data_IF_689620528486
#
_entry.id   IF_689620528486
#
_cell.length_a   1.000
_cell.length_b   1.000
_cell.length_c   1.000
_cell.angle_alpha   90.00
_cell.angle_beta   90.00
_cell.angle_gamma   90.00
#
_symmetry.space_group_name_H-M   'P 1'
#
loop_
_entity.id
_entity.type
_entity.pdbx_description
1 polymer ?
#
# COMPACT_ATOMS: atom_id res chain seq x y z
N UNK A 1 5.64 -52.62 -42.38
CA UNK A 1 5.89 -53.26 -41.10
C UNK A 1 5.03 -52.25 -40.43
N UNK A 2 5.03 -52.48 -38.99
CA UNK A 2 3.69 -52.25 -38.07
C UNK A 2 4.07 -51.37 -37.15
N UNK A 3 2.64 -50.60 -36.87
CA UNK A 3 2.67 -49.45 -35.91
C UNK A 3 1.86 -48.13 -36.21
N UNK A 4 1.05 -47.37 -35.52
CA UNK A 4 0.30 -47.07 -34.74
C UNK A 4 -1.40 -46.67 -34.59
N UNK A 5 -1.65 -47.38 -33.61
CA UNK A 5 -3.35 -46.54 -32.82
C UNK A 5 -4.58 -46.13 -33.67
N UNK A 6 -5.40 -46.66 -33.31
CA UNK A 6 -6.81 -45.60 -33.70
C UNK A 6 -7.56 -46.76 -32.16
N UNK A 7 -7.69 -45.86 -31.05
CA UNK A 7 -8.28 -46.11 -29.96
C UNK A 7 -10.16 -45.69 -30.74
N UNK A 8 -10.82 -46.81 -30.51
CA UNK A 8 -12.23 -47.56 -30.75
C UNK A 8 -13.04 -46.77 -29.26
N UNK A 9 -12.99 -45.37 -28.75
CA UNK A 9 -13.62 -45.41 -28.08
C UNK A 9 -15.22 -45.69 -27.68
N UNK A 10 -15.56 -47.12 -27.07
CA UNK A 10 -17.29 -47.09 -27.37
C UNK A 10 -17.91 -46.50 -26.61
N UNK A 11 -18.92 -45.76 -27.50
CA UNK A 11 -19.97 -45.17 -27.07
C UNK A 11 -20.75 -45.55 -26.23
N UNK A 12 -20.91 -45.78 -24.98
CA UNK A 12 -21.57 -45.84 -23.82
C UNK A 12 -21.69 -44.87 -22.88
N UNK A 13 -22.44 -43.98 -23.42
CA UNK A 13 -23.08 -42.63 -22.63
C UNK A 13 -24.60 -43.19 -21.94
N UNK A 14 -24.65 -43.66 -21.19
CA UNK A 14 -25.83 -43.96 -20.20
C UNK A 14 -26.88 -42.72 -20.03
N UNK A 15 -28.16 -43.09 -20.70
CA UNK A 15 -29.13 -42.03 -20.21
C UNK A 15 -29.08 -41.10 -19.21
N UNK A 16 -28.56 -41.73 -18.06
CA UNK A 16 -28.55 -41.45 -16.69
C UNK A 16 -27.49 -40.12 -16.24
N UNK A 17 -26.37 -40.65 -17.46
CA UNK A 17 -25.28 -39.30 -17.08
C UNK A 17 -25.79 -37.96 -17.73
N UNK A 18 -26.09 -37.79 -18.87
CA UNK A 18 -26.57 -36.52 -18.76
C UNK A 18 -27.32 -35.71 -18.42
N UNK A 19 -28.35 -36.61 -17.58
CA UNK A 19 -28.88 -35.54 -16.05
C UNK A 19 -27.68 -35.12 -15.34
N UNK A 20 -27.10 -35.30 -14.99
CA UNK A 20 -26.10 -35.52 -13.86
C UNK A 20 -25.14 -34.04 -14.40
N UNK A 21 -24.94 -34.12 -15.50
CA UNK A 21 -24.12 -33.00 -16.38
C UNK A 21 -24.67 -31.68 -16.58
N UNK A 22 -26.08 -31.86 -17.12
CA UNK A 22 -26.71 -30.69 -17.07
C UNK A 22 -27.31 -30.32 -15.98
N UNK A 23 -27.72 -30.89 -14.87
CA UNK A 23 -27.44 -30.34 -13.39
C UNK A 23 -26.11 -29.23 -12.92
N UNK A 24 -24.96 -30.06 -13.18
CA UNK A 24 -23.84 -29.60 -12.83
C UNK A 24 -23.66 -27.94 -13.67
N UNK A 25 -24.22 -27.75 -14.86
CA UNK A 25 -24.01 -26.74 -15.52
C UNK A 25 -25.26 -25.58 -14.84
N UNK A 26 -26.37 -26.04 -14.69
CA UNK A 26 -27.17 -25.32 -14.48
C UNK A 26 -27.14 -24.34 -13.31
N UNK A 27 -25.89 -25.26 -12.09
CA UNK A 27 -25.94 -25.14 -11.11
C UNK A 27 -24.65 -23.68 -11.01
N UNK A 28 -23.87 -24.14 -12.05
CA UNK A 28 -22.65 -22.50 -12.15
C UNK A 28 -23.22 -21.16 -13.21
N UNK A 29 -24.35 -21.33 -13.16
CA UNK A 29 -25.65 -20.23 -14.27
C UNK A 29 -26.19 -19.84 -12.80
N UNK A 30 -26.33 -19.90 -11.95
CA UNK A 30 -27.39 -19.98 -10.52
C UNK A 30 -26.52 -19.14 -9.71
N UNK A 31 -25.13 -18.96 -9.51
CA UNK A 31 -24.33 -18.68 -8.26
C UNK A 31 -24.91 -16.84 -9.16
N UNK A 32 -25.36 -15.42 -8.54
CA UNK A 32 -25.23 -14.75 -8.16
C UNK A 32 -23.39 -13.70 -8.32
N UNK A 33 -22.71 -13.78 -8.71
CA UNK A 33 -22.11 -13.31 -8.34
C UNK A 33 -22.06 -11.66 -8.04
N UNK A 34 -22.48 -11.69 -6.43
CA UNK A 34 -22.79 -10.10 -5.95
C UNK A 34 -21.73 -9.65 -5.91
N UNK A 35 -20.97 -8.71 -6.88
CA UNK A 35 -19.57 -8.31 -6.45
C UNK A 35 -19.94 -6.94 -5.89
N UNK A 36 -19.86 -6.86 -4.76
CA UNK A 36 -19.81 -5.50 -3.73
C UNK A 36 -18.78 -4.98 -4.13
N UNK A 37 -19.73 -3.44 -5.17
CA UNK A 37 -18.72 -2.75 -5.57
C UNK A 37 -18.67 -1.65 -4.34
N UNK A 38 -17.14 -1.36 -3.88
CA UNK A 38 -17.34 -0.71 -3.06
C UNK A 38 -18.03 0.93 -2.70
N UNK A 39 -18.14 1.26 -1.68
CA UNK A 39 -19.02 2.24 -1.95
C UNK A 39 -18.25 3.80 -2.57
N UNK A 40 -19.21 4.54 -3.04
CA UNK A 40 -18.12 5.45 -3.69
C UNK A 40 -17.18 6.25 -2.85
N UNK A 41 -16.08 6.63 -3.23
CA UNK A 41 -14.96 7.56 -2.41
C UNK A 41 -15.95 9.02 -2.75
N UNK A 42 -16.14 10.02 -0.93
CA UNK A 42 -16.82 11.02 -1.14
C UNK A 42 -15.95 11.86 -1.95
N UNK A 43 -16.64 12.86 -2.71
CA UNK A 43 -15.83 14.21 -3.58
C UNK A 43 -15.30 14.91 -2.45
N UNK A 44 -14.03 14.80 -2.91
CA UNK A 44 -12.88 15.71 -1.73
C UNK A 44 -13.71 17.55 -2.26
N UNK A 45 -14.09 18.19 -0.98
CA UNK A 45 -14.84 19.66 -1.55
C UNK A 45 -13.25 20.13 -1.44
N UNK A 46 -13.37 20.90 -2.50
CA UNK A 46 -12.02 21.81 -3.02
C UNK A 46 -12.36 22.84 -1.84
N UNK A 47 -11.10 23.26 -1.03
CA UNK A 47 -10.44 23.97 -0.10
C UNK A 47 -10.26 23.17 0.95
N UNK A 48 -11.34 21.77 1.08
CA UNK A 48 -10.66 21.09 2.46
C UNK A 48 -9.39 20.20 2.36
N UNK A 49 -8.55 20.87 1.97
CA UNK A 49 -7.69 19.67 1.52
C UNK A 49 -6.46 20.27 2.27
N UNK A 50 -5.60 19.32 2.63
CA UNK A 50 -4.02 19.39 3.84
C UNK A 50 -2.76 19.19 3.07
N UNK A 51 -2.30 19.92 2.77
CA UNK A 51 -0.76 19.84 1.94
C UNK A 51 -0.44 18.59 2.25
N UNK A 52 0.22 17.75 1.66
CA UNK A 52 1.35 17.04 1.28
C UNK A 52 2.80 17.74 2.27
N UNK A 53 3.42 17.01 3.35
CA UNK A 53 4.98 17.95 3.33
C UNK A 53 6.01 17.94 2.37
N UNK A 54 7.15 18.62 1.84
CA UNK A 54 8.02 18.43 1.41
C UNK A 54 9.44 18.64 1.79
N UNK A 55 10.15 18.40 0.60
CA UNK A 55 11.69 18.17 1.11
C UNK A 55 11.52 17.65 2.35
N UNK A 56 11.30 16.24 2.27
CA UNK A 56 11.59 15.79 3.20
C UNK A 56 12.96 15.43 3.40
N UNK A 57 14.32 15.43 3.91
CA UNK A 57 15.28 14.82 4.02
C UNK A 57 16.01 13.71 5.06
N UNK A 58 16.63 13.44 5.00
CA UNK A 58 17.77 12.26 6.29
C UNK A 58 18.77 12.80 6.36
N UNK A 59 19.60 12.73 7.26
CA UNK A 59 20.62 12.49 8.28
C UNK A 59 21.19 11.53 8.56
N UNK A 60 21.79 10.98 8.87
CA UNK A 60 22.49 9.76 9.52
C UNK A 60 23.94 9.95 10.50
N UNK A 61 23.96 10.27 11.30
CA UNK A 61 25.00 10.38 12.16
C UNK A 61 25.36 9.23 13.15
N UNK A 62 26.30 8.41 12.57
CA UNK A 62 26.70 6.84 13.33
C UNK A 62 25.13 5.72 13.27
N UNK A 63 24.43 6.22 14.16
CA UNK A 63 22.90 5.56 14.44
C UNK A 63 22.20 6.52 14.11
N UNK A 64 22.45 7.91 14.69
CA UNK A 64 21.28 8.48 15.11
C UNK A 64 20.35 9.09 13.82
N UNK A 65 19.31 9.14 13.14
CA UNK A 65 18.46 9.56 12.28
C UNK A 65 17.87 10.95 12.64
N UNK A 66 18.17 11.81 11.65
CA UNK A 66 17.46 13.30 11.90
C UNK A 66 16.23 12.87 10.33
N UNK A 67 15.29 13.33 10.68
CA UNK A 67 14.41 13.50 9.74
C UNK A 67 13.92 14.67 9.61
N UNK A 68 14.01 15.38 8.57
CA UNK A 68 13.57 17.05 8.57
C UNK A 68 12.83 17.50 7.58
N UNK A 69 11.54 17.94 7.14
CA UNK A 69 10.74 18.68 6.06
C UNK A 69 9.96 19.78 6.19
N UNK A 70 9.93 20.17 5.28
CA UNK A 70 9.16 21.42 4.94
C UNK A 70 7.26 21.43 4.82
N UNK A 71 7.14 22.30 5.13
CA UNK A 71 5.25 22.48 4.77
C UNK A 71 4.62 24.03 4.58
N UNK A 72 4.14 23.70 3.38
CA UNK A 72 3.77 25.37 3.10
C UNK A 72 2.41 25.00 2.61
N UNK A 73 1.47 26.00 2.97
CA UNK A 73 -0.24 26.30 2.99
C UNK A 73 -0.02 26.88 1.53
N UNK A 74 -0.73 26.68 0.85
CA UNK A 74 -1.17 27.32 0.12
C UNK A 74 -2.76 27.68 -0.51
N UNK A 75 -3.16 29.06 0.07
CA UNK A 75 -4.49 29.64 0.42
C UNK A 75 -5.61 28.92 -0.82
N UNK A 76 -4.91 28.76 -2.30
CA UNK A 76 -5.86 28.35 -3.31
C UNK A 76 -5.97 27.07 -3.16
N UNK A 77 -4.72 25.89 -3.23
CA UNK A 77 -4.72 24.78 -3.45
C UNK A 77 -4.93 23.68 -1.91
N UNK A 78 -4.65 24.52 -0.49
CA UNK A 78 -4.17 23.72 0.41
C UNK A 78 -4.77 24.40 1.60
N UNK A 79 -5.61 24.48 2.03
CA UNK A 79 -6.33 26.33 2.75
C UNK A 79 -5.90 25.35 4.29
N UNK A 80 -5.83 24.83 4.97
CA UNK A 80 -5.97 23.84 6.57
C UNK A 80 -4.61 24.06 6.49
N UNK A 81 -4.29 24.25 7.97
CA UNK A 81 -3.12 24.12 8.88
C UNK A 81 -3.19 22.61 9.48
N UNK A 82 -1.92 21.79 9.45
CA UNK A 82 -1.84 20.46 10.34
C UNK A 82 -1.86 20.99 11.10
N UNK A 83 -1.99 19.92 12.71
CA UNK A 83 -2.16 20.14 14.11
C UNK A 83 -0.60 19.20 14.39
N UNK A 84 -0.31 18.38 13.59
CA UNK A 84 0.80 17.41 13.28
C UNK A 84 1.05 16.50 12.40
N UNK A 85 2.23 16.32 12.71
CA UNK A 85 2.93 14.86 11.34
C UNK A 85 3.24 14.06 11.75
N UNK A 86 2.72 12.62 11.06
CA UNK A 86 3.10 11.57 11.43
C UNK A 86 4.28 10.42 10.33
N UNK A 87 5.09 10.21 10.93
CA UNK A 87 6.20 9.76 10.32
C UNK A 87 6.25 8.12 9.97
N UNK A 88 6.20 7.63 9.13
CA UNK A 88 6.16 6.58 8.46
C UNK A 88 7.82 5.51 8.33
N UNK A 89 8.19 4.57 8.62
CA UNK A 89 9.23 3.85 8.38
C UNK A 89 8.77 2.56 7.53
N UNK A 90 9.37 2.21 6.62
CA UNK A 90 9.54 0.39 6.11
C UNK A 90 11.16 0.05 6.22
N UNK A 91 11.46 -1.16 7.19
CA UNK A 91 12.72 -1.56 6.47
C UNK A 91 12.95 -2.50 6.40
N UNK A 92 13.62 -3.07 4.86
CA UNK A 92 13.96 -3.87 4.38
C UNK A 92 15.21 -4.56 4.92
N UNK A 93 15.57 -5.98 5.12
CA UNK A 93 16.51 -6.59 4.99
C UNK A 93 17.35 -6.64 3.73
N UNK A 94 18.79 -6.20 3.97
CA UNK A 94 19.37 -6.12 2.83
C UNK A 94 19.46 -8.05 2.19
N UNK A 95 19.49 -8.73 2.68
CA UNK A 95 19.29 -9.94 2.69
C UNK A 95 18.28 -10.63 2.04
N UNK A 96 17.02 -9.61 1.58
CA UNK A 96 15.37 -10.10 2.17
C UNK A 96 15.70 -10.33 0.54
N UNK A 97 14.45 -11.15 0.23
CA UNK A 97 13.55 -12.08 -0.68
C UNK A 97 12.89 -11.16 -1.72
N UNK A 98 13.31 -11.43 -2.81
CA UNK A 98 12.60 -11.05 -4.49
C UNK A 98 10.96 -10.59 -4.35
N UNK A 99 10.19 -9.57 -4.12
CA UNK A 99 8.76 -9.67 -3.87
C UNK A 99 8.16 -9.44 -2.46
N UNK A 100 8.94 -9.66 -1.34
CA UNK A 100 8.71 -9.74 -0.27
C UNK A 100 8.05 -7.90 0.00
N UNK A 101 7.07 -8.37 0.55
CA UNK A 101 5.78 -7.43 1.40
C UNK A 101 6.58 -6.18 2.25
N UNK A 102 6.55 -5.11 1.20
CA UNK A 102 6.95 -3.81 1.55
C UNK A 102 6.04 -2.59 2.61
N UNK A 103 6.01 -3.27 4.09
CA UNK A 103 4.92 -2.49 5.14
C UNK A 103 5.42 -1.08 5.61
N UNK A 104 4.92 -0.13 5.39
CA UNK A 104 5.37 1.10 6.20
C UNK A 104 4.79 0.64 7.76
N UNK A 105 5.34 1.17 8.80
CA UNK A 105 4.89 1.16 10.12
C UNK A 105 5.19 2.72 10.61
N UNK A 106 4.12 3.18 11.46
CA UNK A 106 3.97 4.44 11.99
C UNK A 106 5.43 4.50 13.05
N UNK A 107 5.80 5.75 13.12
CA UNK A 107 7.46 5.62 14.03
C UNK A 107 6.87 6.34 15.27
N UNK A 108 5.86 7.80 15.30
CA UNK A 108 5.67 8.70 16.08
C UNK A 108 5.11 9.98 15.45
N UNK A 109 4.10 10.68 15.98
CA UNK A 109 3.36 11.99 15.22
C UNK A 109 3.83 12.85 16.26
N UNK A 110 4.79 13.96 15.53
CA UNK A 110 5.04 15.32 15.75
C UNK A 110 3.70 16.63 15.93
N UNK A 111 3.90 16.60 17.02
CA UNK A 111 3.01 18.34 16.96
C UNK A 111 3.73 19.16 16.58
N UNK A 112 3.33 20.35 15.87
CA UNK A 112 3.53 21.75 15.69
C UNK A 112 4.63 22.46 17.02
N UNK A 113 5.38 23.15 16.92
CA UNK A 113 5.68 23.60 15.63
C UNK A 113 7.19 22.90 15.23
N UNK A 114 7.41 21.51 15.47
CA UNK A 114 8.38 20.55 15.33
C UNK A 114 8.20 19.98 13.69
N UNK A 115 9.52 20.20 13.12
CA UNK A 115 9.33 19.74 11.37
C UNK A 115 10.50 18.52 11.53
N UNK A 116 11.15 18.17 12.66
CA UNK A 116 12.06 17.34 13.12
C UNK A 116 11.43 15.75 13.62
N UNK A 117 12.03 14.81 12.64
CA UNK A 117 11.95 13.68 13.82
C UNK A 117 13.15 13.38 14.19
N UNK A 118 13.63 12.55 15.30
CA UNK A 118 14.66 11.83 16.09
C UNK A 118 14.96 10.68 16.47
N UNK A 119 15.74 9.71 15.95
CA UNK A 119 15.13 8.40 15.96
C UNK A 119 16.72 7.53 15.98
N UNK A 120 16.65 5.90 16.32
CA UNK A 120 17.97 5.83 16.44
C UNK A 120 17.39 4.08 14.79
N UNK A 121 18.67 3.53 14.00
CA UNK A 121 18.36 2.87 13.01
C UNK A 121 19.38 1.56 13.64
N UNK A 122 19.01 0.55 13.33
CA UNK A 122 19.81 -0.47 13.31
C UNK A 122 20.31 -1.07 12.27
N UNK A 123 22.08 -1.12 11.99
CA UNK A 123 22.14 -1.75 10.93
C UNK A 123 22.40 -2.87 10.29
N UNK A 124 22.28 -3.08 9.06
CA UNK A 124 21.79 -4.24 7.77
C UNK A 124 20.66 -4.33 7.58
N UNK A 125 20.13 -2.59 6.94
CA UNK A 125 18.89 -2.60 6.47
C UNK A 125 18.73 -1.36 5.73
N UNK A 126 17.86 -1.89 4.99
CA UNK A 126 17.71 -0.54 3.60
C UNK A 126 15.88 -0.06 4.48
N UNK A 127 16.55 1.61 4.96
CA UNK A 127 15.25 2.13 5.28
C UNK A 127 14.22 3.30 4.10
N UNK A 128 13.20 3.28 4.20
CA UNK A 128 12.07 4.34 3.45
C UNK A 128 11.39 5.13 4.56
N UNK A 129 11.89 5.91 3.94
CA UNK A 129 10.59 7.43 5.14
C UNK A 129 9.74 7.90 4.38
N UNK A 130 8.44 8.07 5.06
CA UNK A 130 7.57 8.97 4.22
C UNK A 130 6.58 9.97 5.69
N UNK A 131 6.19 11.30 5.63
CA UNK A 131 5.37 11.83 5.98
C UNK A 131 4.51 12.31 5.70
N UNK A 132 3.49 12.40 6.48
CA UNK A 132 2.26 12.82 6.04
C UNK A 132 1.98 13.59 7.12
N UNK A 133 0.86 14.83 7.12
CA UNK A 133 0.25 15.80 7.62
C UNK A 133 -0.70 15.20 8.34
N UNK A 134 -1.50 15.53 9.50
CA UNK A 134 -2.87 15.75 10.73
C UNK A 134 -2.80 16.85 10.31
N UNK A 135 -4.47 16.78 10.28
CA UNK A 135 -5.30 18.10 10.53
C UNK A 135 -6.21 17.78 11.26
N UNK A 136 -7.12 18.54 11.86
CA UNK A 136 -8.40 18.34 12.22
C UNK A 136 -9.42 17.15 12.06
N UNK A 137 -10.10 16.85 12.64
CA UNK A 137 -11.28 15.50 12.49
C UNK A 137 -10.55 14.46 11.84
N UNK A 138 -9.42 14.25 12.28
CA UNK A 138 -8.49 12.97 12.01
C UNK A 138 -8.03 13.31 9.88
N UNK A 139 -8.15 14.34 9.56
CA UNK A 139 -8.17 14.75 8.09
C UNK A 139 -6.36 14.38 7.98
N UNK A 140 -6.02 13.99 6.87
CA UNK A 140 -4.91 13.31 6.20
C UNK A 140 -4.42 13.84 4.95
N UNK A 141 -3.59 14.57 5.21
CA UNK A 141 -2.71 14.73 3.55
C UNK A 141 -2.14 13.24 2.98
N UNK A 142 -1.85 13.30 1.79
CA UNK A 142 -0.75 12.51 0.98
C UNK A 142 -0.05 13.16 2.05
N UNK A 143 0.52 11.36 1.32
CA UNK A 143 2.51 11.03 1.66
C UNK A 143 3.56 12.19 1.40
N UNK A 144 4.50 12.65 1.87
CA UNK A 144 6.16 12.77 1.37
C UNK A 144 6.66 12.41 0.06
N UNK A 145 6.97 12.79 -0.73
CA UNK A 145 8.04 11.85 -1.44
C UNK A 145 8.97 10.79 -0.01
N UNK A 146 8.92 9.68 -0.78
CA UNK A 146 9.67 8.90 -0.06
C UNK A 146 10.86 8.79 -0.28
N UNK A 147 11.74 8.73 1.05
CA UNK A 147 13.22 9.04 0.89
C UNK A 147 13.92 7.27 1.41
N UNK A 148 15.11 7.06 0.85
CA UNK A 148 15.81 5.89 1.15
C UNK A 148 16.70 6.05 1.41
N UNK A 149 17.36 5.25 2.69
CA UNK A 149 18.94 5.86 3.44
C UNK A 149 19.40 4.23 3.85
N UNK A 150 20.35 3.95 3.27
CA UNK A 150 20.70 2.66 3.35
C UNK A 150 21.83 2.68 4.39
N UNK A 151 21.18 1.46 5.69
CA UNK A 151 22.35 1.62 6.77
C UNK A 151 22.72 0.13 6.35
N UNK A 152 23.89 -0.30 6.18
CA UNK A 152 24.21 -1.63 5.83
C UNK A 152 25.67 -1.62 6.13
N UNK A 153 26.41 -1.20 7.14
CA UNK A 153 27.43 -1.01 7.31
C UNK A 153 27.57 -1.35 8.70
#
# INVERSE_FOLDING_TARGET
>A
MRLHKKYCFPNFFPREGLFLVILFLVVLFLAPSCGKKGPPIPPVKSGNVLAAPVNLVASLEENRLTLTWTHTIDPVTAKLSPEAFEVFMAAKDAAACEGCPFVFKSMGVISLPDMAYHGSLTPGFHYYFRVKAIGKDEMRSGYSKTIYVDFTK
#
